data_IF_141718357637
#
_entry.id   IF_141718357637
#
_cell.length_a   1.000
_cell.length_b   1.000
_cell.length_c   1.000
_cell.angle_alpha   90.00
_cell.angle_beta   90.00
_cell.angle_gamma   90.00
#
_symmetry.space_group_name_H-M   'P 1'
#
loop_
_entity.id
_entity.type
_entity.pdbx_description
1 polymer ?
#
# COMPACT_ATOMS: atom_id res chain seq x y z
N UNK A 1 -12.99 29.22 24.29
CA UNK A 1 -12.62 27.72 24.02
C UNK A 1 -12.91 27.15 22.77
N UNK A 2 -12.75 27.24 22.07
CA UNK A 2 -13.03 26.97 20.56
C UNK A 2 -12.28 26.33 19.48
N UNK A 3 -12.17 25.28 20.08
CA UNK A 3 -11.03 24.11 19.37
C UNK A 3 -11.50 22.28 19.22
N UNK A 4 -12.65 22.56 19.56
CA UNK A 4 -13.33 20.65 19.41
C UNK A 4 -14.21 19.87 18.22
N UNK A 5 -14.58 21.02 17.36
CA UNK A 5 -15.48 20.80 16.50
C UNK A 5 -14.57 20.21 15.00
N UNK A 6 -13.31 21.70 14.85
CA UNK A 6 -12.94 20.66 13.67
C UNK A 6 -12.59 19.12 13.58
N UNK A 7 -11.84 18.83 14.39
CA UNK A 7 -11.25 17.78 14.46
C UNK A 7 -12.25 16.41 14.24
N UNK A 8 -13.75 16.41 14.65
CA UNK A 8 -14.99 15.46 14.34
C UNK A 8 -14.75 15.50 12.55
N UNK A 9 -15.20 16.70 12.07
CA UNK A 9 -15.32 16.70 10.54
C UNK A 9 -14.46 15.74 9.74
N UNK A 10 -13.14 16.29 9.90
CA UNK A 10 -12.40 15.37 9.33
C UNK A 10 -12.50 14.00 9.87
N UNK A 11 -13.09 12.76 10.73
CA UNK A 11 -13.21 11.90 11.24
C UNK A 11 -14.30 11.43 10.39
N UNK A 12 -15.09 12.18 10.05
CA UNK A 12 -16.72 11.46 9.67
C UNK A 12 -16.18 11.23 7.70
N UNK A 13 -15.25 11.97 7.32
CA UNK A 13 -14.95 12.49 5.66
C UNK A 13 -13.73 11.10 5.67
N UNK A 14 -13.55 10.66 6.25
CA UNK A 14 -12.76 9.32 6.05
C UNK A 14 -13.60 7.87 6.02
N UNK A 15 -15.12 8.15 6.25
CA UNK A 15 -16.05 7.12 5.80
C UNK A 15 -17.00 6.99 5.05
N UNK A 16 -16.51 8.01 3.90
CA UNK A 16 -17.27 7.67 3.12
C UNK A 16 -16.38 7.82 1.32
N UNK A 17 -15.55 6.82 1.08
CA UNK A 17 -15.45 6.37 0.29
C UNK A 17 -14.82 4.55 0.32
N UNK A 18 -16.13 4.25 0.60
CA UNK A 18 -15.11 2.78 0.39
C UNK A 18 -15.98 2.55 -0.95
N UNK A 19 -15.35 3.14 -2.09
CA UNK A 19 -15.16 2.48 -3.27
C UNK A 19 -15.37 0.87 -3.67
N UNK A 20 -16.41 0.73 -4.03
CA UNK A 20 -16.55 -1.08 -3.61
C UNK A 20 -15.51 -1.81 -4.44
N UNK A 21 -14.57 -2.49 -2.96
CA UNK A 21 -13.20 -3.22 -3.81
C UNK A 21 -14.05 -4.40 -4.07
N UNK A 22 -13.42 -4.94 -5.25
CA UNK A 22 -13.84 -6.07 -5.56
C UNK A 22 -12.70 -6.69 -5.83
N UNK A 23 -12.88 -8.05 -5.95
CA UNK A 23 -11.87 -9.35 -5.81
C UNK A 23 -11.19 -9.42 -7.01
N UNK A 24 -9.70 -8.84 -6.90
CA UNK A 24 -9.26 -9.55 -8.17
C UNK A 24 -9.04 -10.88 -8.37
N UNK A 25 -9.20 -10.91 -9.63
CA UNK A 25 -8.81 -12.54 -10.09
C UNK A 25 -7.69 -12.80 -10.03
N UNK A 26 -6.36 -12.79 -10.11
CA UNK A 26 -5.26 -12.49 -9.21
C UNK A 26 -5.56 -13.14 -7.97
N UNK A 27 -4.75 -14.26 -7.74
CA UNK A 27 -5.33 -15.02 -6.46
C UNK A 27 -3.85 -15.25 -5.69
N UNK A 28 -2.73 -14.80 -6.59
CA UNK A 28 -1.21 -14.93 -5.49
C UNK A 28 -0.24 -13.91 -6.29
N UNK A 29 -0.44 -12.59 -5.12
CA UNK A 29 0.10 -11.77 -4.93
C UNK A 29 1.81 -11.69 -3.72
N UNK A 30 1.33 -12.86 -2.74
CA UNK A 30 2.06 -12.92 -1.98
C UNK A 30 2.85 -14.50 -1.93
N UNK A 31 4.21 -14.47 -1.51
CA UNK A 31 5.32 -15.66 -0.54
C UNK A 31 4.57 -15.38 0.44
N UNK A 32 4.57 -14.50 0.99
CA UNK A 32 4.27 -14.31 2.58
C UNK A 32 3.34 -14.97 3.14
N UNK A 33 1.97 -14.87 2.37
CA UNK A 33 0.74 -15.35 2.60
C UNK A 33 0.01 -15.79 1.95
N UNK A 34 -0.51 -17.06 1.63
CA UNK A 34 -1.80 -17.45 1.24
C UNK A 34 -2.74 -17.42 1.21
N UNK A 35 -3.11 -16.31 2.03
CA UNK A 35 -4.36 -16.37 2.27
C UNK A 35 -4.33 -14.84 2.28
N UNK A 36 -3.86 -13.64 1.47
CA UNK A 36 -3.72 -12.75 1.01
C UNK A 36 -4.23 -12.72 -0.43
N UNK A 37 -5.00 -11.44 -0.70
CA UNK A 37 -5.63 -11.67 -1.95
C UNK A 37 -5.73 -10.06 -2.62
N UNK A 38 -5.56 -9.53 -3.57
CA UNK A 38 -5.34 -8.02 -4.30
C UNK A 38 -6.62 -7.76 -4.23
N UNK A 39 -7.14 -6.79 -3.23
CA UNK A 39 -8.57 -6.13 -3.26
C UNK A 39 -8.09 -4.81 -4.27
N UNK A 40 -9.04 -4.55 -5.21
CA UNK A 40 -8.80 -3.60 -6.61
C UNK A 40 -10.14 -2.60 -6.39
N UNK A 41 -10.03 -1.71 -5.90
CA UNK A 41 -11.32 -0.53 -6.29
C UNK A 41 -11.41 0.27 -7.64
N UNK A 42 -12.95 0.08 -8.19
CA UNK A 42 -13.48 0.25 -9.46
C UNK A 42 -12.64 1.37 -9.53
N UNK A 43 -11.87 2.46 -8.94
CA UNK A 43 -11.08 3.77 -9.67
C UNK A 43 -9.55 2.88 -10.04
N UNK A 44 -9.31 1.47 -9.58
CA UNK A 44 -8.49 0.53 -10.53
C UNK A 44 -7.41 0.74 -9.35
N UNK A 45 -6.92 1.51 -8.15
CA UNK A 45 -6.15 1.30 -7.40
C UNK A 45 -6.25 -0.05 -6.41
N UNK A 46 -5.30 -0.55 -5.99
CA UNK A 46 -4.75 -1.80 -5.59
C UNK A 46 -4.33 -1.86 -3.96
N UNK A 47 -4.92 -2.72 -3.60
CA UNK A 47 -4.64 -3.25 -2.03
C UNK A 47 -4.09 -4.45 -1.37
N UNK A 48 -4.44 -4.58 -0.31
CA UNK A 48 -4.12 -6.71 -0.08
C UNK A 48 -5.31 -6.35 1.04
N UNK A 49 -5.71 -7.82 0.82
CA UNK A 49 -7.32 -8.28 1.34
C UNK A 49 -6.73 -9.42 1.53
N UNK A 50 -7.28 -9.85 3.27
CA UNK A 50 -7.38 -11.86 3.14
C UNK A 50 -8.73 -12.23 2.76
N UNK A 51 -8.51 -13.43 2.88
CA UNK A 51 -9.75 -14.45 2.32
C UNK A 51 -10.93 -13.74 2.79
N UNK A 52 -11.06 -13.44 3.95
CA UNK A 52 -12.92 -13.13 4.90
C UNK A 52 -12.68 -11.64 4.32
N UNK A 53 -12.48 -11.14 3.58
CA UNK A 53 -12.30 -9.72 2.53
C UNK A 53 -11.95 -8.53 3.51
N UNK A 54 -11.53 -8.92 4.73
CA UNK A 54 -11.10 -7.56 5.54
C UNK A 54 -9.88 -7.00 4.81
N UNK A 55 -9.38 -5.85 4.66
CA UNK A 55 -8.12 -5.05 4.01
C UNK A 55 -7.43 -4.79 5.15
N UNK A 56 -5.94 -5.74 4.64
CA UNK A 56 -4.97 -5.51 5.51
C UNK A 56 -3.68 -4.46 4.94
N UNK A 57 -4.00 -4.23 3.66
CA UNK A 57 -3.00 -3.19 3.10
C UNK A 57 -4.20 -2.05 2.40
N UNK A 58 -4.65 -0.70 2.67
CA UNK A 58 -5.82 -0.23 1.68
C UNK A 58 -5.43 0.45 0.65
N UNK A 59 -6.24 -0.10 -0.44
CA UNK A 59 -6.64 0.06 -1.77
C UNK A 59 -5.97 1.30 -2.22
N UNK A 60 -5.25 2.14 -1.97
CA UNK A 60 -4.58 3.39 -2.91
C UNK A 60 -3.56 3.21 -3.34
N UNK A 61 -3.23 2.06 -3.92
CA UNK A 61 -1.64 2.08 -5.06
C UNK A 61 -1.94 1.70 -6.46
N UNK A 62 -1.38 2.46 -7.46
CA UNK A 62 -1.27 2.20 -8.45
C UNK A 62 -1.04 0.37 -9.21
N UNK A 63 0.11 -0.08 -8.71
CA UNK A 63 0.63 -1.02 -8.26
C UNK A 63 1.16 -1.64 -7.33
N UNK A 64 0.93 -3.12 -6.94
CA UNK A 64 1.96 -3.28 -5.51
C UNK A 64 2.26 -4.57 -6.48
N UNK A 65 3.80 -4.93 -6.31
CA UNK A 65 4.54 -6.07 -6.66
C UNK A 65 4.40 -7.08 -5.16
N UNK A 66 5.28 -7.88 -5.88
CA UNK A 66 5.29 -9.49 -4.77
C UNK A 66 6.26 -9.31 -3.73
N UNK A 67 5.89 -9.57 -2.26
CA UNK A 67 6.53 -9.71 -1.68
C UNK A 67 8.09 -10.34 -1.52
N UNK A 68 8.83 -9.96 -1.51
CA UNK A 68 10.40 -10.72 -1.37
C UNK A 68 11.06 -10.86 -2.75
N UNK A 69 10.34 -9.80 -3.33
CA UNK A 69 11.20 -9.32 -4.79
C UNK A 69 12.42 -8.65 -4.08
N UNK A 70 13.07 -7.98 -3.27
CA UNK A 70 13.84 -7.12 -2.85
C UNK A 70 14.67 -7.61 -1.37
N UNK A 71 13.61 -8.02 -0.68
CA UNK A 71 13.54 -8.63 1.21
C UNK A 71 12.31 -8.98 1.14
N UNK A 72 12.84 -10.18 2.24
CA UNK A 72 11.31 -11.00 2.37
C UNK A 72 10.14 -10.36 2.82
N UNK A 73 10.14 -9.33 3.69
CA UNK A 73 9.09 -8.98 3.72
C UNK A 73 8.36 -7.24 3.07
N UNK A 74 8.99 -7.33 1.84
CA UNK A 74 9.20 -5.95 1.27
C UNK A 74 8.15 -6.16 -0.29
N UNK A 75 7.39 -5.20 -0.21
CA UNK A 75 6.71 -4.95 -1.59
C UNK A 75 7.29 -3.52 -2.20
N UNK A 76 7.85 -3.43 -3.83
CA UNK A 76 7.85 -2.34 -4.22
C UNK A 76 6.28 -1.90 -4.91
N UNK A 77 5.80 -1.08 -4.38
CA UNK A 77 4.27 -0.24 -4.66
C UNK A 77 4.52 1.23 -5.62
N UNK A 78 3.91 1.51 -6.03
CA UNK A 78 3.65 2.77 -7.16
C UNK A 78 2.30 3.39 -6.37
N UNK A 79 2.68 4.91 -6.49
CA UNK A 79 1.39 5.58 -5.74
C UNK A 79 0.54 5.88 -7.70
N UNK A 80 -0.38 6.80 -7.51
CA UNK A 80 -1.43 7.34 -8.20
C UNK A 80 -0.38 8.57 -9.24
N UNK A 81 0.36 8.78 -8.63
CA UNK A 81 1.17 9.55 -9.21
C UNK A 81 2.39 9.61 -10.14
N UNK A 82 2.66 8.43 -10.37
CA UNK A 82 3.92 7.52 -10.58
C UNK A 82 5.38 6.86 -10.44
N UNK A 83 5.02 7.57 -8.57
CA UNK A 83 6.17 7.06 -8.27
C UNK A 83 6.07 6.05 -7.54
N UNK A 84 7.62 5.64 -6.72
CA UNK A 84 8.05 4.00 -6.58
C UNK A 84 8.52 4.21 -4.90
N UNK A 85 7.86 3.45 -4.48
CA UNK A 85 7.89 3.10 -2.85
C UNK A 85 8.22 1.54 -2.64
N UNK A 86 8.36 1.77 -1.10
CA UNK A 86 8.27 0.11 -0.26
C UNK A 86 7.53 0.18 0.83
N UNK A 87 6.25 -0.64 0.85
CA UNK A 87 6.06 -1.27 1.76
C UNK A 87 6.11 -2.67 2.71
N UNK A 88 6.11 -2.62 3.93
CA UNK A 88 5.82 -3.72 4.57
C UNK A 88 4.88 -4.80 4.34
N UNK A 89 4.57 -5.99 4.64
CA UNK A 89 3.44 -6.85 4.84
C UNK A 89 2.35 -6.00 5.88
N UNK A 90 2.77 -5.48 6.93
CA UNK A 90 1.61 -4.60 7.42
C UNK A 90 0.52 -3.24 6.89
N UNK A 91 1.70 -3.13 5.53
CA UNK A 91 1.44 -1.86 4.90
C UNK A 91 1.89 -0.93 4.90
N UNK A 92 2.65 -0.89 6.34
CA UNK A 92 3.50 0.32 6.18
C UNK A 92 4.19 0.73 5.37
N UNK A 93 4.90 2.06 4.90
CA UNK A 93 5.56 2.45 3.86
C UNK A 93 7.07 2.42 5.14
N UNK A 94 7.90 1.86 4.56
CA UNK A 94 8.80 1.69 4.85
C UNK A 94 9.81 2.81 4.04
N UNK A 95 9.87 2.67 2.06
CA UNK A 95 9.91 4.18 1.91
C UNK A 95 9.30 4.78 1.36
N UNK A 96 8.62 5.53 1.24
CA UNK A 96 7.24 6.96 0.70
C UNK A 96 7.30 6.42 -1.01
N UNK A 97 6.25 6.41 -1.37
CA UNK A 97 6.66 6.29 -2.69
C UNK A 97 6.85 7.59 -3.19
N UNK A 98 7.87 7.75 -3.59
CA UNK A 98 8.28 9.18 -4.06
C UNK A 98 9.61 9.58 -4.85
N UNK A 99 10.00 8.29 -5.34
CA UNK A 99 10.95 7.98 -6.22
C UNK A 99 10.60 7.61 -7.69
N UNK A 100 11.57 7.70 -8.08
CA UNK A 100 11.68 7.43 -9.75
C UNK A 100 11.83 5.69 -9.22
N UNK A 101 11.28 4.62 -10.45
CA UNK A 101 11.85 3.43 -10.39
C UNK A 101 13.25 3.03 -10.32
N UNK A 102 14.46 3.81 -11.27
CA UNK A 102 15.57 3.84 -11.96
C UNK A 102 16.09 4.30 -10.72
N UNK A 103 16.15 5.17 -9.95
CA UNK A 103 16.14 5.97 -8.64
C UNK A 103 16.27 4.34 -7.68
N UNK A 104 14.90 4.51 -7.12
CA UNK A 104 14.93 3.61 -6.09
C UNK A 104 15.34 2.66 -6.12
N UNK A 105 15.52 1.55 -7.30
CA UNK A 105 16.36 0.29 -7.89
C UNK A 105 17.92 0.49 -7.31
N UNK A 106 18.75 1.73 -7.55
CA UNK A 106 19.78 1.93 -7.71
C UNK A 106 20.20 2.41 -6.87
N UNK A 107 19.65 2.99 -5.45
CA UNK A 107 19.70 3.31 -4.19
C UNK A 107 18.94 3.13 -3.30
N UNK A 108 18.32 1.61 -3.61
CA UNK A 108 17.44 0.75 -2.20
C UNK A 108 18.16 1.05 -0.89
N UNK A 109 19.73 0.46 -1.06
CA UNK A 109 20.57 -0.01 0.18
C UNK A 109 20.26 1.21 1.13
N UNK A 110 20.62 2.58 0.72
CA UNK A 110 21.22 3.98 1.00
C UNK A 110 19.90 4.46 1.40
N UNK A 111 18.53 4.23 0.61
CA UNK A 111 16.74 4.37 1.17
C UNK A 111 16.46 3.69 2.46
N UNK A 112 16.83 2.40 2.45
CA UNK A 112 16.15 1.58 3.21
C UNK A 112 17.34 1.77 4.51
N UNK A 113 18.36 2.12 4.66
CA UNK A 113 19.32 2.58 5.93
C UNK A 113 18.70 4.30 6.32
N UNK A 114 18.59 4.61 5.08
CA UNK A 114 17.97 6.00 5.77
C UNK A 114 16.72 6.05 6.64
N UNK A 115 15.90 4.75 5.93
CA UNK A 115 14.55 5.07 6.40
C UNK A 115 14.24 4.33 7.74
N UNK A 116 15.19 3.02 8.16
CA UNK A 116 15.07 1.51 8.91
C UNK A 116 15.69 1.81 10.11
N UNK A 117 17.22 2.68 10.18
CA UNK A 117 17.97 3.25 11.02
C UNK A 117 18.62 2.27 11.95
#
# INVERSE_FOLDING_TARGET
MKFKIITLLCFTLFNLSFSQVKLSKRDDISKINKNWRLAKTVSGTYGIMDKGGKIIIQPIYSKINNFGEYSEDLALVKNISGSYGFINSSGTEIIPPQYELNYIKNYFSSLYKKYVK
#
